data_IF_958579474452
#
_entry.id   IF_958579474452
#
_cell.length_a   1.000
_cell.length_b   1.000
_cell.length_c   1.000
_cell.angle_alpha   90.00
_cell.angle_beta   90.00
_cell.angle_gamma   90.00
#
_symmetry.space_group_name_H-M   'P 1'
#
loop_
_entity.id
_entity.type
_entity.pdbx_description
1 polymer ?
#
# COMPACT_ATOMS: atom_id res chain seq x y z
N UNK A 1 6.66 -13.02 -33.24
CA UNK A 1 7.02 -14.01 -32.76
C UNK A 1 7.94 -14.56 -34.29
N UNK A 2 7.59 -13.81 -35.61
CA UNK A 2 8.38 -14.11 -36.16
C UNK A 2 9.99 -13.46 -36.55
N UNK A 3 10.38 -12.62 -35.81
CA UNK A 3 11.23 -11.75 -35.96
C UNK A 3 12.39 -12.36 -35.04
N UNK A 4 13.69 -12.45 -35.54
CA UNK A 4 14.84 -13.09 -35.00
C UNK A 4 14.67 -12.49 -33.07
N UNK A 5 14.86 -11.47 -32.99
CA UNK A 5 14.76 -10.81 -31.59
C UNK A 5 13.47 -10.66 -31.00
N UNK A 6 12.51 -11.71 -30.95
CA UNK A 6 11.29 -12.11 -30.44
C UNK A 6 11.41 -13.10 -29.93
N UNK A 7 12.35 -13.34 -28.55
CA UNK A 7 11.91 -14.70 -27.62
C UNK A 7 10.15 -14.99 -27.04
N UNK A 8 10.68 -16.52 -26.86
CA UNK A 8 9.19 -16.92 -26.61
C UNK A 8 9.05 -15.69 -25.18
N UNK A 9 7.52 -15.52 -24.70
CA UNK A 9 7.44 -14.33 -23.69
C UNK A 9 7.75 -15.06 -22.25
N UNK A 10 7.20 -16.70 -22.15
CA UNK A 10 7.73 -17.08 -20.60
C UNK A 10 9.21 -17.19 -20.60
N UNK A 11 10.29 -17.12 -21.27
CA UNK A 11 11.74 -16.62 -21.26
C UNK A 11 11.87 -15.19 -20.81
N UNK A 12 11.36 -14.61 -20.86
CA UNK A 12 11.30 -13.16 -20.47
C UNK A 12 10.13 -12.49 -19.48
N UNK A 13 10.26 -12.82 -18.02
CA UNK A 13 9.30 -12.26 -17.41
C UNK A 13 9.95 -11.13 -16.80
N UNK A 14 11.29 -10.30 -16.97
CA UNK A 14 11.29 -9.35 -17.02
C UNK A 14 10.69 -8.07 -17.83
N UNK A 15 9.85 -8.75 -19.05
CA UNK A 15 9.80 -8.01 -20.07
C UNK A 15 7.98 -8.06 -20.14
N UNK A 16 7.49 -6.31 -20.64
CA UNK A 16 6.21 -6.24 -20.83
C UNK A 16 5.78 -7.26 -22.20
N UNK A 17 5.01 -8.43 -22.17
CA UNK A 17 4.27 -8.59 -23.46
C UNK A 17 3.13 -7.38 -23.90
N UNK A 18 3.46 -6.99 -24.81
CA UNK A 18 3.26 -5.50 -25.28
C UNK A 18 1.31 -6.15 -25.96
N UNK A 19 1.87 -7.46 -26.28
CA UNK A 19 0.39 -7.58 -27.22
C UNK A 19 -0.92 -8.86 -26.09
N UNK A 20 -0.30 -8.89 -24.75
CA UNK A 20 -1.21 -9.86 -23.85
C UNK A 20 -3.23 -9.16 -23.73
N UNK A 21 -2.77 -7.73 -23.59
CA UNK A 21 -3.90 -7.24 -23.87
C UNK A 21 -4.52 -6.31 -25.16
N UNK A 22 -3.62 -6.60 -26.15
CA UNK A 22 -3.88 -5.82 -27.46
C UNK A 22 -5.42 -6.19 -28.06
N UNK A 23 -6.28 -6.73 -27.64
CA UNK A 23 -7.58 -7.31 -28.17
C UNK A 23 -8.36 -5.89 -28.81
N UNK A 24 -8.05 -5.09 -27.91
CA UNK A 24 -9.19 -3.75 -28.41
C UNK A 24 -8.58 -2.65 -29.19
N UNK A 25 -6.81 -2.75 -29.26
CA UNK A 25 -6.70 -1.07 -29.69
C UNK A 25 -6.56 0.21 -28.85
N UNK A 26 -7.19 0.16 -27.50
CA UNK A 26 -7.32 1.16 -26.12
C UNK A 26 -6.26 1.80 -26.10
N UNK A 27 -6.10 3.24 -26.13
CA UNK A 27 -4.87 4.04 -25.78
C UNK A 27 -4.45 3.35 -24.44
N UNK A 28 -5.78 4.00 -23.90
CA UNK A 28 -5.20 3.30 -22.32
C UNK A 28 -4.70 1.50 -21.48
N UNK A 29 -3.87 0.62 -22.42
CA UNK A 29 -3.96 -0.47 -22.00
C UNK A 29 -3.23 -0.87 -21.08
N UNK A 30 -2.38 -0.34 -20.28
CA UNK A 30 -1.92 -0.80 -18.97
C UNK A 30 -2.68 -0.31 -17.55
N UNK A 31 -3.56 0.86 -17.88
CA UNK A 31 -4.48 1.65 -16.90
C UNK A 31 -3.47 1.72 -15.51
N UNK A 32 -2.09 2.82 -15.53
CA UNK A 32 -1.67 2.76 -14.59
C UNK A 32 -2.29 3.26 -13.36
N UNK A 33 -3.03 3.24 -11.95
CA UNK A 33 -3.43 3.47 -11.25
C UNK A 33 -2.59 4.00 -9.77
N UNK A 34 -1.49 3.49 -9.80
CA UNK A 34 -0.85 3.85 -8.64
C UNK A 34 0.40 3.49 -8.91
N UNK A 35 1.58 4.48 -8.25
CA UNK A 35 3.24 4.60 -8.34
C UNK A 35 3.55 5.18 -6.52
N UNK A 36 4.26 4.15 -6.41
CA UNK A 36 4.90 4.87 -5.03
C UNK A 36 6.94 4.06 -5.02
N UNK A 37 7.35 4.89 -4.30
CA UNK A 37 8.61 4.87 -4.25
C UNK A 37 9.15 4.08 -2.74
N UNK A 38 10.04 3.28 -2.96
CA UNK A 38 10.67 3.13 -1.31
C UNK A 38 12.32 3.72 -1.34
N UNK A 39 12.88 4.56 -0.84
CA UNK A 39 13.61 5.64 -0.55
C UNK A 39 14.67 4.51 -0.22
N UNK A 40 14.62 3.36 0.98
CA UNK A 40 16.27 2.73 1.09
C UNK A 40 16.06 1.60 0.01
N UNK A 41 15.03 1.08 -0.55
CA UNK A 41 15.45 -0.07 -1.56
C UNK A 41 15.97 0.98 -2.85
N UNK A 42 15.58 2.24 -3.16
CA UNK A 42 15.77 3.07 -4.35
C UNK A 42 15.08 1.94 -5.59
N UNK A 43 13.73 2.29 -5.18
CA UNK A 43 12.83 1.39 -6.22
C UNK A 43 11.34 2.23 -6.32
N UNK A 44 10.62 1.47 -7.64
CA UNK A 44 9.29 2.39 -7.60
C UNK A 44 8.36 1.18 -7.89
N UNK A 45 7.44 0.99 -7.37
CA UNK A 45 6.41 0.23 -7.49
C UNK A 45 5.07 0.55 -8.58
N UNK A 46 4.78 0.04 -9.37
CA UNK A 46 3.73 0.62 -10.64
C UNK A 46 2.49 -0.64 -10.63
N UNK A 47 1.76 -0.12 -9.97
CA UNK A 47 0.29 -1.17 -10.13
C UNK A 47 -0.29 -0.99 -11.84
N UNK A 48 -0.34 -1.83 -12.86
CA UNK A 48 -1.29 -2.13 -13.71
C UNK A 48 -2.62 -2.93 -14.04
N UNK A 49 -3.58 -1.89 -13.40
CA UNK A 49 -5.27 -2.03 -13.45
C UNK A 49 -5.21 -3.37 -14.82
N UNK A 50 -5.44 -3.02 -15.71
CA UNK A 50 -5.47 -3.69 -16.72
C UNK A 50 -4.83 -5.27 -17.42
N UNK A 51 -3.80 -5.19 -16.58
CA UNK A 51 -3.06 -6.38 -16.74
C UNK A 51 -2.82 -7.23 -15.67
N UNK A 52 -3.73 -6.81 -14.33
CA UNK A 52 -3.52 -7.06 -13.17
C UNK A 52 -2.53 -7.33 -12.45
N UNK A 53 -1.60 -6.66 -12.34
CA UNK A 53 -0.30 -6.80 -11.81
C UNK A 53 0.42 -5.50 -11.47
N UNK A 54 0.83 -5.43 -10.68
CA UNK A 54 2.09 -4.51 -10.32
C UNK A 54 3.58 -5.06 -10.47
N UNK A 55 4.29 -3.99 -10.62
CA UNK A 55 6.12 -4.01 -11.44
C UNK A 55 6.80 -3.28 -10.29
N UNK A 56 7.83 -4.14 -10.03
CA UNK A 56 8.82 -3.24 -8.98
C UNK A 56 10.00 -3.04 -10.15
N UNK A 57 10.61 -2.01 -10.53
CA UNK A 57 11.60 -1.29 -11.19
C UNK A 57 12.88 -0.29 -10.49
N UNK A 58 13.65 -0.65 -11.03
CA UNK A 58 15.28 -0.09 -10.47
C UNK A 58 15.13 1.62 -10.53
N UNK A 59 15.05 2.31 -9.50
CA UNK A 59 14.93 3.82 -9.86
C UNK A 59 16.50 4.33 -9.56
N UNK A 60 17.60 3.53 -9.26
CA UNK A 60 18.89 4.11 -9.79
C UNK A 60 19.17 4.18 -10.83
N UNK A 61 18.94 3.58 -11.94
CA UNK A 61 18.90 3.61 -13.08
C UNK A 61 19.26 5.27 -13.68
N UNK A 62 20.37 5.31 -14.44
CA UNK A 62 20.23 6.80 -15.27
C UNK A 62 19.42 6.43 -16.95
N UNK A 63 18.90 7.65 -17.28
CA UNK A 63 18.35 7.03 -18.58
C UNK A 63 18.70 6.21 -19.43
N UNK A 64 19.88 6.24 -19.31
CA UNK A 64 20.83 5.40 -20.83
C UNK A 64 20.99 3.94 -20.51
N UNK A 65 21.18 3.82 -18.99
CA UNK A 65 20.74 2.35 -18.44
C UNK A 65 19.75 1.77 -18.04
N UNK A 66 18.65 2.78 -18.00
CA UNK A 66 17.33 2.22 -18.10
C UNK A 66 16.43 1.96 -19.55
N UNK A 67 17.66 2.19 -20.43
CA UNK A 67 16.72 1.77 -21.70
C UNK A 67 17.65 0.55 -22.12
N UNK A 68 18.37 -0.30 -21.42
CA UNK A 68 19.39 -1.51 -21.50
C UNK A 68 18.57 -2.35 -20.14
N UNK A 69 19.53 -3.69 -20.40
CA UNK A 69 19.15 -4.70 -19.37
C UNK A 69 20.38 -4.95 -18.13
N UNK A 70 21.24 -3.94 -18.25
CA UNK A 70 22.22 -3.53 -17.45
C UNK A 70 22.33 -2.52 -16.80
N UNK A 71 22.70 -2.10 -15.74
CA UNK A 71 22.98 -0.88 -15.30
C UNK A 71 21.95 -0.56 -13.47
N UNK A 72 22.30 0.10 -13.19
CA UNK A 72 21.63 0.15 -11.77
C UNK A 72 22.30 -0.58 -10.47
N UNK A 73 21.54 -0.16 -9.44
CA UNK A 73 21.58 -0.70 -7.90
C UNK A 73 21.64 -2.25 -8.26
N UNK A 74 20.27 -2.93 -8.96
CA UNK A 74 19.85 -4.17 -8.85
C UNK A 74 21.17 -4.32 -10.42
N UNK A 75 21.85 -3.80 -11.14
CA UNK A 75 22.31 -4.39 -12.51
C UNK A 75 21.48 -5.19 -12.95
N UNK A 76 19.95 -4.71 -13.18
CA UNK A 76 19.29 -5.05 -14.06
C UNK A 76 19.02 -3.94 -15.63
N UNK A 77 19.17 -2.38 -15.21
CA UNK A 77 18.98 -1.31 -16.36
C UNK A 77 17.41 -1.52 -15.85
N UNK A 78 16.89 -0.95 -17.20
CA UNK A 78 15.71 -0.87 -16.59
C UNK A 78 13.99 -2.19 -16.79
N UNK A 79 15.00 -3.24 -16.60
CA UNK A 79 14.25 -4.38 -16.56
C UNK A 79 13.26 -4.49 -15.55
N UNK A 80 12.08 -5.56 -15.45
CA UNK A 80 11.06 -5.47 -14.12
C UNK A 80 11.92 -6.24 -13.24
N UNK A 81 12.16 -5.93 -12.44
CA UNK A 81 12.71 -6.47 -10.87
C UNK A 81 12.12 -7.77 -10.20
N UNK A 82 10.81 -7.16 -10.16
CA UNK A 82 9.48 -8.54 -9.91
C UNK A 82 8.20 -7.65 -10.36
N UNK A 83 7.22 -8.87 -10.45
CA UNK A 83 6.18 -8.66 -10.79
C UNK A 83 5.06 -9.75 -10.13
N UNK A 84 3.84 -9.20 -9.99
CA UNK A 84 3.12 -10.14 -9.26
C UNK A 84 1.71 -10.33 -9.48
N UNK A 85 0.31 -10.41 -9.64
CA UNK A 85 -0.89 -10.45 -9.49
C UNK A 85 -1.72 -11.75 -10.75
N UNK A 86 -0.35 -11.52 -11.84
CA UNK A 86 -1.30 -12.19 -13.49
C UNK A 86 -0.53 -12.97 -14.12
N UNK A 87 0.25 -14.34 -13.30
CA UNK A 87 1.13 -14.96 -14.13
C UNK A 87 1.51 -15.34 -16.10
N UNK A 88 -0.34 -15.13 -16.20
CA UNK A 88 -0.39 -15.68 -17.56
C UNK A 88 -0.41 -14.49 -18.24
N UNK A 89 -0.12 -13.33 -18.03
CA UNK A 89 0.48 -11.78 -18.25
C UNK A 89 1.77 -12.05 -19.23
N UNK A 90 2.95 -13.46 -18.96
CA UNK A 90 3.99 -13.63 -18.71
C UNK A 90 4.11 -15.15 -18.99
N UNK A 91 3.55 -15.96 -19.66
CA UNK A 91 3.04 -16.85 -20.03
C UNK A 91 3.32 -18.29 -19.31
N UNK A 92 3.50 -17.62 -17.92
CA UNK A 92 4.01 -18.91 -16.89
C UNK A 92 2.81 -19.11 -15.60
N UNK A 93 2.14 -19.24 -16.83
CA UNK A 93 0.41 -19.52 -15.18
C UNK A 93 -0.73 -18.85 -16.74
N UNK A 94 -2.45 -19.67 -16.11
CA UNK A 94 -3.60 -19.23 -16.81
C UNK A 94 -3.82 -18.26 -15.52
N UNK A 95 -5.42 -17.94 -16.15
CA UNK A 95 -6.20 -16.91 -15.43
C UNK A 95 -6.74 -17.40 -14.02
N UNK A 96 -6.61 -19.11 -13.85
CA UNK A 96 -6.86 -19.91 -12.49
C UNK A 96 -5.68 -19.40 -11.97
N UNK A 97 -4.81 -18.96 -12.06
CA UNK A 97 -3.35 -18.43 -10.96
C UNK A 97 -3.33 -16.89 -10.68
N UNK A 98 -4.43 -16.50 -11.31
CA UNK A 98 -4.65 -14.89 -11.24
C UNK A 98 -4.84 -14.38 -9.86
N UNK A 99 -4.26 -13.53 -9.47
CA UNK A 99 -4.77 -12.83 -7.80
C UNK A 99 -5.10 -11.48 -7.98
N UNK A 100 -4.96 -10.79 -8.78
CA UNK A 100 -5.34 -9.86 -8.43
C UNK A 100 -6.69 -9.24 -9.72
N UNK A 101 -7.97 -8.52 -9.22
CA UNK A 101 -8.86 -8.70 -10.36
C UNK A 101 -9.15 -6.91 -9.89
N UNK A 102 -8.30 -6.39 -11.15
CA UNK A 102 -8.89 -5.05 -11.07
C UNK A 102 -7.94 -4.04 -9.92
N UNK A 103 -6.95 -4.03 -9.33
CA UNK A 103 -6.54 -3.45 -8.20
C UNK A 103 -6.26 -2.44 -8.08
N UNK A 104 -6.12 -1.18 -6.68
CA UNK A 104 -5.94 0.03 -6.83
C UNK A 104 -4.75 0.41 -5.70
N UNK A 105 -4.13 1.26 -5.62
CA UNK A 105 -3.46 1.58 -4.01
C UNK A 105 -2.44 0.87 -3.68
N UNK A 106 -1.70 0.06 -5.17
CA UNK A 106 -0.11 -0.43 -4.43
C UNK A 106 0.89 0.40 -4.00
N UNK A 107 1.24 -0.31 -3.12
CA UNK A 107 2.27 0.99 -2.35
C UNK A 107 3.01 0.11 -1.14
N UNK A 108 4.12 0.64 -0.78
CA UNK A 108 4.56 -0.15 0.63
C UNK A 108 4.11 0.66 1.63
N UNK A 109 4.24 -0.46 2.70
CA UNK A 109 3.62 -0.12 4.10
C UNK A 109 5.09 0.60 4.53
N UNK A 110 5.19 1.69 5.19
CA UNK A 110 6.31 2.31 6.02
C UNK A 110 6.74 1.38 7.43
N UNK A 111 8.21 1.11 6.86
CA UNK A 111 8.81 0.75 7.65
C UNK A 111 8.71 0.44 9.10
N UNK A 112 8.66 1.11 9.38
CA UNK A 112 8.25 1.85 11.23
C UNK A 112 6.86 1.43 11.08
N UNK A 113 5.92 0.82 10.50
CA UNK A 113 4.47 0.35 10.80
C UNK A 113 4.41 -0.91 10.97
N UNK A 114 3.28 -1.66 11.39
CA UNK A 114 2.89 -2.95 11.44
C UNK A 114 3.05 -3.29 9.84
N UNK A 115 3.76 -4.22 9.58
CA UNK A 115 4.20 -5.56 7.87
C UNK A 115 4.75 -3.94 7.50
N UNK A 116 5.46 -3.46 7.98
CA UNK A 116 6.61 -2.35 6.85
C UNK A 116 7.56 -3.15 6.42
N UNK A 117 7.85 -2.19 5.19
CA UNK A 117 8.10 -2.99 4.19
C UNK A 117 7.84 -4.08 2.94
N UNK A 118 6.30 -4.47 3.31
CA UNK A 118 5.52 -4.87 2.63
C UNK A 118 4.61 -4.22 1.63
N UNK A 119 4.29 -5.08 0.59
CA UNK A 119 3.36 -4.24 0.23
C UNK A 119 1.81 -4.34 -0.06
N UNK A 120 1.32 -3.40 0.47
CA UNK A 120 -0.73 -3.12 0.60
C UNK A 120 -0.73 -2.49 -0.65
N UNK A 121 -2.31 -3.35 -0.97
CA UNK A 121 -3.25 -2.87 -2.23
C UNK A 121 -4.65 -3.27 -1.76
N UNK A 122 -5.34 -2.24 -2.29
CA UNK A 122 -6.87 -2.72 -2.40
C UNK A 122 -6.97 -3.75 -3.88
N UNK A 123 -7.77 -4.83 -3.82
CA UNK A 123 -8.27 -5.48 -4.81
C UNK A 123 -9.13 -5.67 -5.04
N UNK A 124 -9.73 -4.56 -6.30
CA UNK A 124 -11.20 -4.73 -6.22
C UNK A 124 -12.33 -5.68 -6.31
N UNK A 125 -11.61 -6.70 -7.02
CA UNK A 125 -12.29 -7.77 -7.11
C UNK A 125 -13.82 -7.72 -8.34
N UNK A 126 -12.72 -7.44 -9.65
CA UNK A 126 -13.91 -6.96 -10.88
C UNK A 126 -13.34 -9.01 -11.65
N UNK A 127 -15.30 -9.51 -10.99
CA UNK A 127 -15.52 -11.00 -11.91
C UNK A 127 -15.51 -11.97 -10.76
N UNK A 128 -15.18 -11.57 -9.26
CA UNK A 128 -15.28 -11.89 -7.93
C UNK A 128 -16.59 -11.45 -6.91
N UNK A 129 -17.12 -10.27 -7.40
CA UNK A 129 -17.91 -9.98 -7.00
C UNK A 129 -17.88 -9.20 -5.46
N UNK A 130 -16.50 -9.08 -5.00
CA UNK A 130 -16.25 -8.62 -3.69
C UNK A 130 -14.83 -8.69 -3.57
N UNK A 131 -14.69 -6.84 -2.97
CA UNK A 131 -13.33 -6.34 -2.47
C UNK A 131 -12.30 -6.94 -1.07
N UNK A 132 -11.11 -6.62 -1.36
CA UNK A 132 -10.20 -7.23 -0.27
C UNK A 132 -9.13 -6.16 -0.07
N UNK A 133 -8.71 -5.99 0.81
CA UNK A 133 -6.90 -5.50 0.84
C UNK A 133 -6.38 -6.70 1.10
N UNK A 134 -5.50 -6.43 0.03
CA UNK A 134 -4.07 -7.74 0.49
C UNK A 134 -3.09 -6.94 0.68
N UNK A 135 -2.21 -7.91 1.62
CA UNK A 135 -0.75 -7.50 1.64
C UNK A 135 0.19 -8.69 1.09
N UNK A 136 1.23 -8.11 0.45
CA UNK A 136 1.84 -9.27 -0.53
C UNK A 136 3.43 -9.23 -0.05
N UNK A 137 4.39 -10.01 0.39
CA UNK A 137 5.63 -10.02 0.76
C UNK A 137 6.39 -10.44 -0.43
N UNK A 138 7.03 -9.83 -1.44
CA UNK A 138 7.47 -10.13 -2.22
C UNK A 138 8.66 -11.25 -1.78
N UNK A 139 9.02 -12.60 -2.48
CA UNK A 139 10.19 -13.36 -2.08
C UNK A 139 11.36 -12.79 -2.55
N UNK A 140 12.58 -12.63 -1.75
CA UNK A 140 13.63 -12.24 -2.03
C UNK A 140 14.62 -13.72 -1.50
N UNK A 141 15.64 -13.43 -1.75
CA UNK A 141 16.92 -14.48 -1.50
C UNK A 141 17.57 -13.94 -0.33
N UNK A 142 18.98 -14.25 0.18
CA UNK A 142 19.77 -13.02 1.19
C UNK A 142 20.49 -12.31 0.51
N UNK A 143 20.20 -11.75 -0.58
CA UNK A 143 21.25 -10.53 -1.14
C UNK A 143 20.10 -9.61 -1.15
N UNK A 144 18.58 -10.19 -1.47
CA UNK A 144 17.48 -9.28 -0.99
C UNK A 144 17.06 -8.97 -2.99
N UNK A 145 17.21 -9.85 -3.35
CA UNK A 145 17.40 -9.71 -5.06
C UNK A 145 15.83 -10.72 -4.97
N UNK A 146 15.21 -10.29 -5.87
CA UNK A 146 13.86 -11.07 -6.54
C UNK A 146 14.41 -12.41 -7.44
N UNK A 147 13.58 -13.46 -6.65
CA UNK A 147 13.61 -14.49 -7.70
C UNK A 147 12.39 -15.16 -8.19
N UNK A 148 12.60 -16.01 -8.95
CA UNK A 148 11.29 -17.05 -9.50
C UNK A 148 11.12 -17.97 -8.31
N UNK A 149 10.60 -18.36 -7.70
CA UNK A 149 10.20 -19.30 -6.80
C UNK A 149 10.00 -20.90 -7.89
N UNK A 150 9.33 -21.03 -8.27
CA UNK A 150 9.01 -22.16 -9.37
C UNK A 150 9.01 -21.62 -10.09
N UNK A 151 8.02 -21.41 -11.47
CA UNK A 151 7.64 -20.96 -12.73
C UNK A 151 7.40 -19.35 -12.60
N UNK A 152 7.16 -18.93 -11.31
CA UNK A 152 6.23 -17.31 -11.35
C UNK A 152 6.78 -16.75 -10.22
N UNK A 153 7.23 -15.21 -10.10
CA UNK A 153 7.22 -14.37 -8.78
C UNK A 153 6.66 -15.32 -7.53
N UNK A 154 6.90 -15.52 -6.48
CA UNK A 154 6.43 -15.43 -5.34
C UNK A 154 6.09 -14.23 -4.13
N UNK A 155 4.99 -14.44 -3.78
CA UNK A 155 4.31 -15.45 -2.83
C UNK A 155 3.42 -16.29 -3.67
N UNK A 156 3.06 -17.48 -3.66
CA UNK A 156 1.81 -18.09 -4.38
C UNK A 156 0.25 -17.49 -4.13
N UNK A 157 0.40 -16.85 -2.67
CA UNK A 157 -0.74 -16.09 -2.01
C UNK A 157 -0.46 -14.90 -1.45
N UNK A 158 -1.25 -14.20 -0.75
CA UNK A 158 -1.08 -13.09 -0.22
C UNK A 158 -0.96 -13.45 1.24
N UNK A 159 -0.07 -12.73 2.12
CA UNK A 159 -0.06 -12.95 3.47
C UNK A 159 -1.20 -12.61 4.58
N UNK A 160 -1.69 -11.60 3.77
CA UNK A 160 -2.63 -10.94 4.66
C UNK A 160 -4.12 -10.97 3.58
N UNK A 161 -4.97 -10.73 4.42
CA UNK A 161 -6.20 -9.93 2.86
C UNK A 161 -7.31 -9.55 4.39
N UNK A 162 -7.96 -8.75 4.63
CA UNK A 162 -9.10 -8.13 4.88
C UNK A 162 -10.43 -8.75 3.79
N UNK A 163 -11.38 -8.85 3.83
CA UNK A 163 -12.73 -8.61 3.68
C UNK A 163 -13.95 -8.33 4.44
N UNK A 164 -15.23 -8.07 4.13
CA UNK A 164 -16.04 -8.22 4.97
C UNK A 164 -16.35 -9.84 5.71
N UNK A 165 -17.11 -9.97 6.55
CA UNK A 165 -17.66 -11.27 6.94
C UNK A 165 -18.54 -11.80 5.74
N UNK A 166 -19.68 -11.07 5.24
CA UNK A 166 -20.13 -11.40 4.29
C UNK A 166 -19.20 -10.62 3.07
N UNK A 167 -18.81 -11.59 2.37
CA UNK A 167 -17.70 -10.75 1.21
C UNK A 167 -18.53 -9.84 0.19
N UNK A 168 -20.04 -10.38 -0.21
CA UNK A 168 -20.35 -9.11 -1.19
C UNK A 168 -21.00 -8.05 -0.61
N UNK A 169 -20.92 -7.48 0.99
CA UNK A 169 -21.19 -6.40 1.48
C UNK A 169 -19.48 -5.20 1.37
N UNK A 170 -18.66 -5.91 0.92
CA UNK A 170 -17.49 -5.01 0.51
C UNK A 170 -17.31 -5.12 -1.28
N UNK A 171 -17.52 -4.24 -1.90
CA UNK A 171 -17.68 -4.93 -3.10
C UNK A 171 -17.49 -3.41 -3.94
N UNK A 172 -16.05 -2.57 -4.09
CA UNK A 172 -15.92 -1.38 -4.77
C UNK A 172 -15.27 -1.96 -6.04
N UNK A 173 -15.77 -2.10 -7.31
CA UNK A 173 -15.29 -1.76 -8.50
C UNK A 173 -14.62 -1.27 -9.40
N UNK A 174 -14.32 -0.43 -8.78
CA UNK A 174 -13.16 0.65 -9.55
C UNK A 174 -12.57 1.93 -7.91
N UNK A 175 -11.66 2.75 -8.99
CA UNK A 175 -11.17 3.44 -7.77
C UNK A 175 -10.82 2.41 -6.32
N UNK A 176 -10.33 3.42 -5.05
CA UNK A 176 -10.17 2.55 -3.81
C UNK A 176 -9.11 2.87 -3.53
N UNK A 177 -8.56 2.40 -2.75
CA UNK A 177 -7.20 1.91 -1.69
C UNK A 177 -7.29 1.30 0.13
N UNK A 178 -6.02 1.48 0.56
CA UNK A 178 -6.10 1.39 1.62
C UNK A 178 -4.99 2.32 2.61
N UNK A 179 -4.50 2.09 3.84
CA UNK A 179 -3.46 2.91 4.48
C UNK A 179 -3.53 2.38 6.07
N UNK A 180 -2.37 1.56 6.15
CA UNK A 180 -1.80 1.15 7.58
C UNK A 180 -1.46 2.10 8.31
N UNK A 181 -2.54 2.45 9.47
CA UNK A 181 -2.11 3.32 10.27
C UNK A 181 -1.12 3.01 11.53
N UNK A 182 -0.49 4.09 12.39
CA UNK A 182 0.26 4.05 13.49
C UNK A 182 0.25 3.52 14.43
N UNK A 183 -1.54 2.88 15.06
CA UNK A 183 -1.49 1.76 15.98
C UNK A 183 -1.82 0.42 15.53
N UNK A 184 -1.55 0.30 14.16
CA UNK A 184 -1.88 -0.96 13.63
C UNK A 184 -2.98 -1.33 13.06
N UNK A 185 -3.97 -0.40 12.97
CA UNK A 185 -4.91 -0.53 12.23
C UNK A 185 -5.09 -0.38 10.62
N UNK A 186 -6.31 -0.53 10.20
CA UNK A 186 -6.42 -0.54 8.52
C UNK A 186 -7.63 0.65 8.39
N UNK A 187 -6.85 2.05 7.42
CA UNK A 187 -7.75 2.65 7.05
C UNK A 187 -8.23 2.55 5.64
N UNK A 188 -9.41 2.45 5.23
CA UNK A 188 -10.41 1.80 4.39
C UNK A 188 -10.78 2.88 3.14
N UNK A 189 -10.39 3.07 2.13
CA UNK A 189 -11.25 3.91 0.95
C UNK A 189 -12.20 2.90 0.14
N UNK A 190 -13.51 2.89 0.41
CA UNK A 190 -14.26 2.07 -0.50
C UNK A 190 -14.96 3.66 -1.22
N UNK A 191 -13.75 4.17 -2.26
CA UNK A 191 -14.21 4.94 -3.22
C UNK A 191 -15.21 4.72 -3.81
N UNK A 192 -15.73 3.93 -4.52
CA UNK A 192 -16.65 3.55 -5.72
C UNK A 192 -18.04 4.08 -4.75
N UNK A 193 -17.95 3.71 -3.05
CA UNK A 193 -19.31 4.37 -2.01
C UNK A 193 -18.76 5.47 -1.22
N UNK A 194 -17.96 6.07 -1.57
CA UNK A 194 -17.64 7.80 -1.27
C UNK A 194 -17.50 6.86 0.32
N UNK A 195 -16.40 5.95 1.17
CA UNK A 195 -17.23 5.23 2.28
C UNK A 195 -15.65 5.15 2.94
N UNK A 196 -15.42 5.36 4.08
CA UNK A 196 -14.40 5.68 4.58
C UNK A 196 -14.16 4.42 5.57
N UNK A 197 -13.68 3.54 6.29
CA UNK A 197 -13.80 3.29 7.41
C UNK A 197 -12.44 2.36 8.03
N UNK A 198 -12.36 2.48 9.22
CA UNK A 198 -11.13 1.35 9.61
C UNK A 198 -11.08 0.36 10.49
N UNK A 199 -10.71 -0.71 10.61
CA UNK A 199 -10.54 -1.88 10.65
C UNK A 199 -9.25 -1.97 11.76
N UNK A 200 -9.12 -2.56 12.99
CA UNK A 200 -8.59 -3.13 13.79
C UNK A 200 -8.18 -4.38 13.03
N UNK A 201 -6.70 -4.67 14.24
CA UNK A 201 -6.15 -5.79 13.92
C UNK A 201 -6.30 -7.29 14.13
N UNK A 202 -8.08 -7.36 14.40
CA UNK A 202 -8.35 -8.58 14.48
C UNK A 202 -9.47 -8.58 13.94
N UNK A 203 -9.62 -7.10 12.86
CA UNK A 203 -10.34 -6.91 11.73
C UNK A 203 -11.82 -6.36 11.68
N UNK A 204 -12.15 -5.88 13.31
CA UNK A 204 -13.25 -5.08 13.51
C UNK A 204 -12.96 -4.35 12.91
N UNK A 205 -14.62 -3.76 12.60
CA UNK A 205 -14.62 -2.26 12.53
C UNK A 205 -15.04 -1.21 13.56
N UNK A 206 -13.92 -0.58 14.10
CA UNK A 206 -13.60 0.62 14.42
C UNK A 206 -14.19 2.09 14.34
N UNK A 207 -14.45 2.34 13.40
CA UNK A 207 -14.51 3.71 12.49
C UNK A 207 -15.37 3.52 11.52
N UNK A 208 -15.88 4.38 11.34
CA UNK A 208 -16.73 4.72 9.69
C UNK A 208 -17.35 5.95 9.28
N UNK A 209 -16.73 6.68 8.14
CA UNK A 209 -17.45 8.11 7.60
C UNK A 209 -17.98 7.89 6.34
N UNK A 210 -18.94 8.66 6.07
CA UNK A 210 -19.38 8.08 4.52
C UNK A 210 -19.32 9.88 4.30
N UNK A 211 -18.88 10.26 3.09
CA UNK A 211 -18.71 10.92 2.63
C UNK A 211 -19.39 12.21 1.84
N UNK A 212 -20.14 12.78 2.90
CA UNK A 212 -21.09 13.69 2.22
C UNK A 212 -21.17 14.48 0.80
N UNK A 213 -20.21 14.60 0.64
CA UNK A 213 -19.62 15.82 -0.95
C UNK A 213 -20.31 15.07 -1.83
N UNK A 214 -21.30 15.70 -2.65
CA UNK A 214 -21.99 15.25 -3.99
C UNK A 214 -21.89 16.49 -4.77
N UNK A 215 -21.17 16.19 -6.12
CA UNK A 215 -21.27 16.91 -7.21
C UNK A 215 -20.51 19.12 -6.78
N UNK A 216 -19.38 18.30 -5.85
CA UNK A 216 -18.67 19.70 -5.24
C UNK A 216 -19.24 20.51 -3.92
N UNK A 217 -20.57 19.82 -3.70
CA UNK A 217 -21.45 20.46 -2.58
C UNK A 217 -21.67 19.69 -1.26
N UNK A 218 -21.92 19.93 0.04
CA UNK A 218 -22.30 19.36 0.98
C UNK A 218 -23.92 18.40 0.68
N UNK A 219 -24.16 17.34 1.20
CA UNK A 219 -25.34 17.15 1.31
C UNK A 219 -25.96 17.36 2.94
N UNK A 220 -27.19 17.33 3.28
CA UNK A 220 -27.44 16.99 4.62
C UNK A 220 -27.26 15.56 5.16
N UNK A 221 -27.18 15.12 6.33
CA UNK A 221 -26.78 14.32 7.55
C UNK A 221 -28.29 13.37 7.35
N UNK A 222 -28.22 11.92 6.08
CA UNK A 222 -29.56 11.14 6.45
C UNK A 222 -29.69 11.25 4.66
N UNK A 223 -29.17 12.82 4.07
CA UNK A 223 -29.70 12.71 2.53
C UNK A 223 -29.16 11.55 2.02
N UNK A 224 -30.38 11.23 0.99
CA UNK A 224 -29.64 9.97 0.10
C UNK A 224 -29.12 10.21 -1.06
N UNK A 225 -27.95 9.50 -1.14
CA UNK A 225 -26.70 9.99 -2.13
C UNK A 225 -27.25 9.07 -3.22
N UNK A 226 -27.42 9.60 -4.47
CA UNK A 226 -27.77 8.69 -5.93
C UNK A 226 -26.71 8.06 -6.61
N UNK A 227 -27.08 7.08 -6.98
CA UNK A 227 -25.89 6.25 -8.25
C UNK A 227 -26.21 7.31 -9.78
N UNK A 228 -25.34 7.08 -10.50
CA UNK A 228 -25.37 7.24 -11.55
C UNK A 228 -24.37 6.15 -12.44
N UNK A 229 -24.78 5.96 -13.98
CA UNK A 229 -23.96 5.23 -14.68
C UNK A 229 -22.27 5.21 -13.85
N UNK A 230 -21.76 5.84 -13.64
CA UNK A 230 -20.11 5.74 -13.46
C UNK A 230 -19.98 6.17 -11.95
N UNK A 231 -20.69 5.12 -11.03
CA UNK A 231 -20.98 4.81 -9.49
C UNK A 231 -21.37 5.92 -8.87
N UNK A 232 -21.33 5.80 -7.42
CA UNK A 232 -22.26 7.00 -6.91
C UNK A 232 -21.62 8.07 -6.69
N UNK A 233 -22.45 9.02 -6.40
CA UNK A 233 -22.38 10.59 -6.65
C UNK A 233 -20.98 11.61 -5.78
N UNK A 234 -21.00 10.40 -4.77
CA UNK A 234 -19.99 10.94 -3.37
C UNK A 234 -18.45 10.35 -3.98
N UNK A 235 -18.76 9.32 -4.85
CA UNK A 235 -17.22 8.65 -5.02
C UNK A 235 -15.87 9.29 -4.96
N UNK A 236 -14.85 9.27 -3.92
CA UNK A 236 -13.61 9.10 -3.61
C UNK A 236 -12.55 8.41 -4.17
N UNK A 237 -11.82 9.24 -5.04
CA UNK A 237 -10.27 7.89 -5.49
C UNK A 237 -9.69 7.46 -4.47
N UNK A 238 -9.16 8.54 -3.45
CA UNK A 238 -8.58 7.86 -2.29
C UNK A 238 -8.90 8.33 -0.61
N UNK A 239 -8.77 8.30 -0.22
CA UNK A 239 -8.20 8.55 1.08
C UNK A 239 -7.17 8.62 1.99
N UNK A 240 -6.42 9.31 2.94
CA UNK A 240 -5.02 9.26 2.97
C UNK A 240 -5.69 10.55 4.43
N UNK A 241 -5.26 9.69 6.36
CA UNK A 241 -4.83 10.20 7.16
C UNK A 241 -3.42 10.21 7.67
N UNK A 242 -3.54 11.63 7.65
CA UNK A 242 -2.00 12.39 8.37
C UNK A 242 -2.10 12.08 10.03
N UNK A 243 -1.14 12.18 10.35
CA UNK A 243 -0.93 12.46 11.36
C UNK A 243 -0.77 14.12 11.79
N UNK A 244 -1.43 14.80 13.01
CA UNK A 244 -0.71 15.56 13.54
C UNK A 244 0.64 16.54 13.84
N UNK A 245 1.14 15.43 13.70
CA UNK A 245 3.13 15.57 13.49
C UNK A 245 3.23 15.71 11.95
N UNK A 246 2.88 15.01 10.74
CA UNK A 246 2.74 15.67 9.77
C UNK A 246 4.00 16.50 9.10
N UNK A 247 4.65 16.48 8.72
CA UNK A 247 6.20 17.47 8.67
C UNK A 247 5.40 18.84 7.42
N UNK A 248 4.53 18.33 6.63
CA UNK A 248 3.89 19.38 5.33
C UNK A 248 2.40 20.19 6.77
N UNK A 249 2.61 19.65 8.02
CA UNK A 249 1.63 20.62 9.03
C UNK A 249 2.96 21.80 9.51
N UNK A 250 4.09 21.55 9.58
CA UNK A 250 4.81 22.54 10.19
C UNK A 250 4.27 23.63 9.20
N UNK A 251 4.16 24.94 11.22
CA UNK A 251 3.87 26.01 10.93
C UNK A 251 2.44 26.02 10.75
N UNK A 252 1.56 25.45 10.62
CA UNK A 252 -0.10 24.95 10.20
C UNK A 252 -0.43 25.19 11.84
N UNK A 253 -1.54 26.18 12.11
CA UNK A 253 -1.96 26.05 13.35
C UNK A 253 -3.29 24.69 12.85
N UNK A 254 -3.56 23.65 13.60
CA UNK A 254 -4.71 22.66 13.34
C UNK A 254 -5.99 23.18 14.17
N UNK A 255 -7.16 23.68 13.18
CA UNK A 255 -8.13 24.67 14.27
C UNK A 255 -9.04 23.30 13.93
N UNK A 256 -9.86 22.32 14.20
CA UNK A 256 -10.95 21.82 13.80
C UNK A 256 -12.22 22.90 13.01
N UNK A 257 -12.35 22.64 11.90
CA UNK A 257 -13.70 23.14 11.52
C UNK A 257 -15.03 22.74 11.65
N UNK A 258 -16.31 23.42 11.10
CA UNK A 258 -17.71 23.00 11.63
C UNK A 258 -17.41 21.61 10.72
N UNK A 259 -18.74 21.02 10.77
CA UNK A 259 -19.25 19.91 10.27
C UNK A 259 -19.17 19.96 8.57
N UNK A 260 -19.00 19.01 7.78
CA UNK A 260 -18.70 18.74 6.49
C UNK A 260 -19.95 19.18 5.73
N UNK A 261 -21.08 18.19 6.72
CA UNK A 261 -22.86 17.91 5.84
C UNK A 261 -23.44 19.05 6.92
N UNK A 262 -24.20 19.29 5.82
CA UNK A 262 -25.17 20.40 6.27
C UNK A 262 -25.90 19.48 7.59
N UNK A 263 -27.10 20.74 8.43
CA UNK A 263 -27.65 20.18 9.12
C UNK A 263 -27.31 18.78 9.92
N UNK A 264 -26.15 19.27 10.62
CA UNK A 264 -25.62 17.69 11.07
C UNK A 264 -26.61 17.35 12.66
N UNK A 265 -27.11 16.02 12.20
CA UNK A 265 -27.96 15.60 13.23
C UNK A 265 -27.17 15.51 14.59
N UNK A 266 -28.20 15.74 15.98
CA UNK A 266 -27.36 16.12 17.21
C UNK A 266 -27.24 14.63 17.54
N UNK A 267 -25.70 14.29 17.69
CA UNK A 267 -24.84 13.46 17.51
C UNK A 267 -25.40 12.04 18.31
N UNK A 268 -26.20 10.96 18.00
CA UNK A 268 -26.06 9.60 18.12
C UNK A 268 -24.58 8.80 17.68
N UNK A 269 -23.77 9.62 17.53
CA UNK A 269 -22.54 9.31 17.86
C UNK A 269 -22.04 8.59 19.08
N UNK A 270 -22.89 7.55 19.15
CA UNK A 270 -21.73 6.29 20.15
C UNK A 270 -20.52 6.57 20.00
N UNK A 271 -19.78 7.47 20.51
CA UNK A 271 -18.13 6.33 20.66
C UNK A 271 -18.74 5.13 20.97
N UNK A 272 -18.13 4.56 20.08
CA UNK A 272 -18.04 2.80 19.97
C UNK A 272 -16.51 3.08 21.39
N UNK A 273 -17.25 3.25 22.91
CA UNK A 273 -16.79 3.19 23.88
C UNK A 273 -15.35 2.01 24.20
N UNK A 274 -15.24 1.20 23.02
CA UNK A 274 -14.38 0.47 23.10
C UNK A 274 -13.14 0.51 22.56
N UNK A 275 -13.08 1.70 22.55
CA UNK A 275 -11.55 2.69 22.91
C UNK A 275 -11.74 2.72 24.38
N UNK A 276 -11.55 2.14 25.05
CA UNK A 276 -10.74 2.77 26.34
C UNK A 276 -9.17 2.97 25.75
N UNK A 277 -9.15 3.96 25.65
CA UNK A 277 -7.69 4.65 25.45
C UNK A 277 -7.37 3.94 26.83
N UNK A 278 -6.51 3.01 26.25
CA UNK A 278 -5.55 2.36 26.52
C UNK A 278 -4.84 3.54 27.27
N UNK A 279 -4.91 3.99 28.88
CA UNK A 279 -3.86 4.77 28.74
C UNK A 279 -2.28 4.84 28.48
N UNK A 280 -2.12 5.68 27.76
CA UNK A 280 -0.78 6.03 27.24
C UNK A 280 -0.24 6.08 28.22
N UNK A 281 -0.24 4.62 29.42
CA UNK A 281 0.90 4.77 30.51
C UNK A 281 2.00 4.98 29.71
N UNK A 282 2.71 6.44 29.87
CA UNK A 282 3.78 6.91 30.05
C UNK A 282 3.92 6.18 31.20
N UNK A 283 4.76 5.04 30.83
CA UNK A 283 5.97 4.26 31.82
C UNK A 283 6.85 4.84 31.28
N UNK A 284 7.41 5.46 32.14
CA UNK A 284 9.12 6.82 31.76
C UNK A 284 9.72 5.71 31.73
N UNK A 285 9.88 4.85 30.76
CA UNK A 285 10.93 3.57 30.29
C UNK A 285 12.10 3.78 30.53
N UNK A 286 12.96 3.28 32.08
CA UNK A 286 13.91 3.56 32.27
C UNK A 286 15.56 3.23 31.00
N UNK A 287 16.12 3.46 31.17
CA UNK A 287 17.12 3.55 30.58
C UNK A 287 18.27 2.48 31.29
N UNK A 288 18.54 1.03 30.82
CA UNK A 288 19.29 0.12 31.20
C UNK A 288 20.13 0.73 30.88
N UNK A 289 21.07 0.33 30.04
CA UNK A 289 22.44 0.85 29.50
C UNK A 289 22.49 1.11 28.07
N UNK A 290 23.89 1.45 27.79
CA UNK A 290 23.70 2.09 26.14
C UNK A 290 25.59 1.19 26.09
N UNK A 291 24.65 0.57 24.39
CA UNK A 291 25.97 -0.30 23.74
C UNK A 291 26.84 0.25 21.97
N UNK A 292 28.06 0.26 22.29
CA UNK A 292 28.34 0.48 20.71
C UNK A 292 27.92 -0.46 19.70
N UNK A 293 27.85 -0.43 18.66
CA UNK A 293 28.14 -1.39 17.08
C UNK A 293 28.03 -2.48 17.58
N UNK A 294 28.76 -3.02 18.38
CA UNK A 294 29.93 -4.09 18.57
C UNK A 294 28.58 -5.11 19.87
N UNK A 295 27.75 -4.50 20.49
CA UNK A 295 27.07 -4.67 21.72
C UNK A 295 28.04 -4.67 23.53
N UNK A 296 28.91 -4.06 22.95
CA UNK A 296 29.73 -3.37 24.15
C UNK A 296 29.18 -2.41 24.95
N UNK A 297 29.15 -2.42 26.32
CA UNK A 297 28.29 -1.30 27.25
C UNK A 297 29.36 -0.13 27.15
N UNK A 298 28.87 1.26 26.77
CA UNK A 298 29.93 2.05 26.95
C UNK A 298 28.81 3.43 28.07
N UNK A 299 29.48 4.13 28.62
CA UNK A 299 28.61 5.40 28.87
C UNK A 299 28.86 6.54 28.20
N UNK A 300 29.45 6.75 27.13
CA UNK A 300 29.28 8.22 26.26
C UNK A 300 30.23 7.71 25.21
N UNK A 301 29.98 8.01 23.81
CA UNK A 301 30.99 8.31 22.69
C UNK A 301 30.05 9.26 21.70
N UNK A 302 31.23 9.91 21.20
CA UNK A 302 31.31 10.85 20.13
C UNK A 302 31.18 10.78 18.64
N UNK A 303 30.46 11.01 17.96
CA UNK A 303 30.67 10.57 16.28
C UNK A 303 30.74 9.02 16.15
N UNK A 304 29.84 8.01 16.81
CA UNK A 304 29.81 7.23 16.67
C UNK A 304 28.57 6.94 16.48
N UNK A 305 27.63 6.04 16.13
CA UNK A 305 26.09 5.06 16.87
C UNK A 305 26.32 4.56 17.93
N UNK A 306 25.39 5.34 19.05
CA UNK A 306 25.05 4.35 19.73
C UNK A 306 23.23 4.06 20.11
N UNK A 307 23.25 2.55 20.93
CA UNK A 307 22.31 2.31 20.78
C UNK A 307 21.94 2.26 22.25
N UNK A 308 20.58 2.69 23.14
CA UNK A 308 19.91 2.86 24.13
C UNK A 308 19.17 1.99 24.41
N UNK A 309 19.20 0.96 25.09
CA UNK A 309 18.62 -0.11 25.47
C UNK A 309 17.54 0.23 26.70
N UNK A 310 16.89 0.01 26.94
CA UNK A 310 15.17 0.22 27.80
C UNK A 310 14.61 -0.93 28.23
N UNK A 311 14.22 -0.46 29.86
CA UNK A 311 13.61 -1.83 30.22
C UNK A 311 12.38 -2.56 29.66
N UNK A 312 11.49 -1.70 29.02
CA UNK A 312 10.75 -2.11 27.90
C UNK A 312 11.02 -3.18 26.93
N UNK A 313 12.53 -3.64 26.62
CA UNK A 313 12.89 -4.07 25.63
C UNK A 313 12.92 -3.71 24.36
N UNK A 314 12.24 -2.00 24.30
CA UNK A 314 12.83 -0.77 23.22
C UNK A 314 14.54 -0.82 23.40
N UNK A 315 15.08 -0.09 21.57
CA UNK A 315 16.53 -0.14 21.35
C UNK A 315 15.99 1.63 20.67
N UNK A 316 16.63 2.28 21.20
CA UNK A 316 16.91 3.60 20.45
C UNK A 316 18.56 3.26 19.35
N UNK A 317 18.91 3.81 17.99
CA UNK A 317 20.27 4.34 17.66
C UNK A 317 19.72 5.91 17.96
N UNK A 318 20.65 6.23 18.74
CA UNK A 318 21.31 7.72 19.08
C UNK A 318 22.86 8.07 18.29
N UNK A 319 23.39 9.30 17.49
CA UNK A 319 24.34 9.86 17.06
C UNK A 319 24.41 10.83 17.70
N UNK A 320 25.75 10.87 18.48
CA UNK A 320 25.95 12.19 19.36
C UNK A 320 27.31 12.94 18.11
N UNK A 321 26.90 14.12 18.13
CA UNK A 321 27.83 14.82 17.38
C UNK A 321 28.70 15.83 18.43
N UNK A 322 29.83 16.14 18.31
CA UNK A 322 30.27 16.78 19.23
C UNK A 322 30.42 18.42 19.11
#
# INVERSE_FOLDING_TARGET
>A
PSKINYGTVANHPELLDINFYAGNGKKDWLHCNSIDYNEELDQIVISSRALNEFYIIDHSTTTLEAATHTGGNSGKGGDILYRWGNPEAYDRGTSADKQLFGQHNVHWIDEDLLDGGKLMLFNNGQGRDFSSIDIVSPSTDVNGDYFLTTNTFGPSSVEWTYTDPNPTNFYASYISGAQRLPNGNTLICDGAHGTFFEVDQSDILVWKYINPIVNSAPLAQGDNISTTNNGWENSTFRCTRYSPDYLGFNNVNLVPGDFIELNPLASNCQMLSAIAERPIINQERSLLYITDILGREITTKYNTPLFYIYDDGTVEKKFKIE
#
